data_IF_900602094906
#
_entry.id   IF_900602094906
#
_cell.length_a   1.000
_cell.length_b   1.000
_cell.length_c   1.000
_cell.angle_alpha   90.00
_cell.angle_beta   90.00
_cell.angle_gamma   90.00
#
_symmetry.space_group_name_H-M   'P 1'
#
loop_
_entity.id
_entity.type
_entity.pdbx_description
1 polymer ?
#
# COMPACT_ATOMS: atom_id res chain seq x y z
N UNK A 1 6.19 26.13 -2.74
CA UNK A 1 5.79 24.46 -2.60
C UNK A 1 4.68 24.24 -1.56
N UNK A 2 3.97 25.61 -0.57
CA UNK A 2 3.07 25.27 0.20
C UNK A 2 1.74 25.92 -0.33
N UNK A 3 1.86 25.90 -1.85
CA UNK A 3 0.83 27.09 -2.29
C UNK A 3 -0.48 26.17 -3.25
N UNK A 4 0.18 25.22 -3.64
CA UNK A 4 -0.64 23.76 -4.19
C UNK A 4 -1.61 22.90 -3.35
N UNK A 5 -0.95 22.39 -1.89
CA UNK A 5 -1.67 21.67 -1.13
C UNK A 5 -3.03 22.66 -0.33
N UNK A 6 -2.75 23.78 -0.08
CA UNK A 6 -3.93 24.68 0.64
C UNK A 6 -5.67 24.94 -0.98
N UNK A 7 -5.01 24.56 -2.29
CA UNK A 7 -5.77 24.69 -3.12
C UNK A 7 -6.43 23.09 -2.93
N UNK A 8 -5.49 22.31 -3.31
CA UNK A 8 -6.61 20.53 -2.86
C UNK A 8 -7.72 20.21 -1.45
N UNK A 9 -6.88 20.97 -0.55
CA UNK A 9 -8.09 20.66 1.01
C UNK A 9 -8.80 22.08 0.69
N UNK A 10 -8.95 23.32 -0.06
CA UNK A 10 -9.99 23.91 0.11
C UNK A 10 -10.61 23.56 -1.09
N UNK A 11 -10.42 22.79 -2.08
CA UNK A 11 -11.66 22.31 -3.21
C UNK A 11 -12.42 21.34 -2.36
N UNK A 12 -11.83 20.04 -2.03
CA UNK A 12 -12.53 19.29 -1.16
C UNK A 12 -13.52 19.61 0.17
N UNK A 13 -13.07 20.80 0.68
CA UNK A 13 -14.15 21.04 1.82
C UNK A 13 -14.81 22.19 0.59
N UNK A 14 -14.75 22.66 0.13
CA UNK A 14 -16.19 23.43 -0.88
C UNK A 14 -16.73 22.85 -1.46
N UNK A 15 -15.98 21.46 -2.23
CA UNK A 15 -17.12 20.05 -2.67
C UNK A 15 -17.93 19.23 -1.67
N UNK A 16 -17.44 19.31 -0.20
CA UNK A 16 -18.33 19.05 0.77
C UNK A 16 -19.51 20.00 1.30
N UNK A 17 -19.21 21.50 1.01
CA UNK A 17 -19.84 22.26 1.28
C UNK A 17 -20.87 22.84 0.24
N UNK A 18 -20.12 22.86 -0.51
CA UNK A 18 -21.69 22.50 -2.04
C UNK A 18 -22.39 21.28 -2.40
N UNK A 19 -22.24 19.72 -1.69
CA UNK A 19 -22.66 18.61 -1.86
C UNK A 19 -23.40 18.85 -0.68
N UNK A 20 -23.45 20.03 0.11
CA UNK A 20 -24.23 20.06 1.36
C UNK A 20 -25.54 21.17 1.31
N UNK A 21 -25.19 22.06 0.14
CA UNK A 21 -26.13 22.87 -0.23
C UNK A 21 -26.62 22.99 -1.49
N UNK A 22 -26.26 21.57 -2.00
CA UNK A 22 -27.09 21.15 -3.56
C UNK A 22 -28.41 20.16 -2.83
N UNK A 23 -28.22 19.80 -1.69
CA UNK A 23 -29.12 18.82 -0.91
C UNK A 23 -30.96 19.52 -1.08
N UNK A 24 -31.71 19.31 -2.03
CA UNK A 24 -32.88 19.96 -1.74
C UNK A 24 -33.91 19.73 -0.67
N UNK A 25 -34.14 20.75 0.18
CA UNK A 25 -34.84 20.66 1.40
C UNK A 25 -36.10 20.24 1.32
N UNK A 26 -36.61 19.49 0.06
CA UNK A 26 -37.88 19.27 -0.18
C UNK A 26 -37.83 17.87 -0.91
N UNK A 27 -37.42 16.78 -0.42
CA UNK A 27 -37.20 15.04 -1.03
C UNK A 27 -38.23 14.29 0.04
N UNK A 28 -39.38 14.96 1.03
CA UNK A 28 -39.83 14.49 1.92
C UNK A 28 -41.45 14.59 1.17
N UNK A 29 -41.04 13.97 -0.14
CA UNK A 29 -42.47 13.12 -0.22
C UNK A 29 -42.50 12.80 -1.91
N UNK A 30 -43.65 11.33 -1.26
CA UNK A 30 -43.44 9.89 -2.00
C UNK A 30 -44.20 10.38 -3.23
N UNK A 31 -43.22 8.78 -4.28
CA UNK A 31 -43.46 7.64 -4.95
C UNK A 31 -42.71 7.00 -5.12
N UNK A 32 -43.07 5.86 -5.86
CA UNK A 32 -42.52 4.66 -6.20
C UNK A 32 -40.65 4.15 -5.16
N UNK A 33 -41.22 4.01 -4.65
CA UNK A 33 -40.14 3.26 -3.49
C UNK A 33 -39.31 2.08 -3.52
N UNK A 34 -37.91 2.48 -3.89
CA UNK A 34 -36.90 1.46 -3.92
C UNK A 34 -36.51 1.95 -2.30
N UNK A 35 -36.00 0.97 -1.84
CA UNK A 35 -36.33 0.82 -0.35
C UNK A 35 -34.82 1.43 -0.45
N UNK A 36 -34.26 2.42 0.68
CA UNK A 36 -32.68 3.19 1.00
C UNK A 36 -31.77 1.87 0.25
N UNK A 37 -31.91 0.57 0.75
CA UNK A 37 -31.01 -0.44 0.59
C UNK A 37 -30.79 -0.57 -0.97
N UNK A 38 -32.40 -0.92 -1.79
CA UNK A 38 -32.17 -0.92 -3.04
C UNK A 38 -31.28 0.20 -3.70
N UNK A 39 -31.20 1.40 -3.57
CA UNK A 39 -31.00 2.63 -3.87
C UNK A 39 -29.33 2.83 -3.63
N UNK A 40 -28.74 2.09 -2.54
CA UNK A 40 -27.66 1.82 -1.88
C UNK A 40 -26.84 1.21 -3.07
N UNK A 41 -27.72 -0.16 -3.32
CA UNK A 41 -27.23 -1.28 -4.33
C UNK A 41 -26.83 -1.27 -5.92
N UNK A 42 -28.02 0.02 -6.54
CA UNK A 42 -27.74 0.25 -7.63
C UNK A 42 -26.56 1.11 -7.74
N UNK A 43 -26.26 2.37 -6.56
CA UNK A 43 -25.41 3.04 -6.83
C UNK A 43 -24.02 2.41 -6.97
N UNK A 44 -23.64 1.21 -6.02
CA UNK A 44 -22.36 0.54 -5.93
C UNK A 44 -22.27 -0.44 -7.17
N UNK A 45 -23.41 -0.70 -7.49
CA UNK A 45 -23.58 -1.53 -9.09
C UNK A 45 -23.09 -0.81 -10.30
N UNK A 46 -23.01 0.62 -10.47
CA UNK A 46 -22.69 1.53 -11.32
C UNK A 46 -21.24 1.20 -11.66
N UNK A 47 -20.43 1.22 -10.50
CA UNK A 47 -18.86 0.93 -10.09
C UNK A 47 -17.92 2.17 -10.38
N UNK A 48 -18.82 3.19 -10.61
CA UNK A 48 -18.62 4.74 -10.46
C UNK A 48 -17.74 5.22 -9.45
N UNK A 49 -16.66 5.73 -8.67
CA UNK A 49 -16.34 5.64 -7.46
C UNK A 49 -17.07 7.18 -6.59
N UNK A 50 -17.77 7.89 -7.58
CA UNK A 50 -18.49 8.71 -6.91
C UNK A 50 -19.74 8.24 -6.82
N UNK A 51 -20.33 7.40 -7.35
CA UNK A 51 -21.79 6.40 -6.45
C UNK A 51 -21.27 5.82 -5.51
N UNK A 52 -20.31 5.10 -5.93
CA UNK A 52 -19.72 4.43 -4.48
C UNK A 52 -19.68 4.71 -2.93
N UNK A 53 -19.23 5.71 -3.45
CA UNK A 53 -18.74 6.85 -2.01
C UNK A 53 -20.03 7.48 -1.35
N UNK A 54 -20.93 8.16 -2.44
CA UNK A 54 -22.26 8.32 -2.32
C UNK A 54 -23.10 7.00 -1.36
N UNK A 55 -23.28 6.26 -1.52
CA UNK A 55 -23.87 4.95 -1.22
C UNK A 55 -23.40 4.57 0.22
N UNK A 56 -22.15 5.01 0.55
CA UNK A 56 -21.66 4.45 1.83
C UNK A 56 -21.63 5.85 3.17
N UNK A 57 -21.81 6.99 2.43
CA UNK A 57 -22.22 7.73 3.19
C UNK A 57 -23.73 8.19 3.57
N UNK A 58 -24.46 7.32 2.67
CA UNK A 58 -26.20 7.24 3.29
C UNK A 58 -26.20 5.84 4.16
N UNK A 59 -25.30 4.93 3.80
CA UNK A 59 -25.07 3.67 4.72
C UNK A 59 -24.35 4.47 6.37
N UNK A 60 -23.82 5.57 6.38
CA UNK A 60 -23.13 6.73 7.27
C UNK A 60 -24.30 7.18 8.07
N UNK A 61 -24.93 7.60 7.13
CA UNK A 61 -26.15 8.30 8.00
C UNK A 61 -27.35 7.34 8.06
N UNK A 62 -27.17 5.82 7.78
CA UNK A 62 -28.38 4.94 8.30
C UNK A 62 -27.72 4.58 9.68
N UNK A 63 -26.76 4.58 9.87
CA UNK A 63 -25.77 4.21 11.13
C UNK A 63 -25.80 2.68 11.04
N UNK A 64 -25.27 2.31 9.74
CA UNK A 64 -25.28 0.30 9.34
C UNK A 64 -26.42 -0.02 9.94
N UNK A 65 -27.68 0.31 9.92
CA UNK A 65 -29.00 -0.10 9.80
C UNK A 65 -29.38 -0.55 7.91
N UNK A 66 -28.37 -1.27 7.49
CA UNK A 66 -29.11 -1.49 6.15
C UNK A 66 -29.01 -3.42 6.03
N UNK A 67 -29.95 -3.92 4.91
CA UNK A 67 -30.56 -5.01 4.98
C UNK A 67 -28.81 -6.14 4.79
N UNK A 68 -28.53 -7.59 5.02
CA UNK A 68 -27.09 -8.30 4.24
C UNK A 68 -27.20 -8.07 3.27
N UNK A 69 -28.06 -7.78 2.05
CA UNK A 69 -27.46 -7.28 0.68
C UNK A 69 -26.46 -5.90 0.26
N UNK A 70 -26.60 -5.41 1.20
CA UNK A 70 -25.99 -4.31 1.44
C UNK A 70 -24.57 -4.27 1.79
N UNK A 71 -24.93 -5.17 2.98
CA UNK A 71 -23.74 -5.67 3.87
C UNK A 71 -22.52 -6.30 3.22
N UNK A 72 -23.21 -7.37 2.38
CA UNK A 72 -22.21 -7.81 1.69
C UNK A 72 -21.49 -6.84 0.22
N UNK A 73 -22.42 -6.20 -0.67
CA UNK A 73 -21.55 -5.07 -1.51
C UNK A 73 -20.71 -4.18 -0.97
N UNK A 74 -20.93 -3.72 0.32
CA UNK A 74 -19.93 -3.20 0.95
C UNK A 74 -18.76 -3.47 1.38
N UNK A 75 -18.69 -4.68 1.54
CA UNK A 75 -17.69 -5.54 2.47
C UNK A 75 -17.00 -6.19 1.06
N UNK A 76 -16.84 -6.11 -0.17
CA UNK A 76 -16.06 -5.78 -1.32
C UNK A 76 -15.28 -4.62 -1.11
N UNK A 77 -15.41 -3.82 -0.78
CA UNK A 77 -14.96 -2.66 -0.72
C UNK A 77 -14.63 -2.33 0.74
N UNK A 78 -12.91 -2.87 1.37
CA UNK A 78 -13.10 -3.03 3.11
C UNK A 78 -12.48 -1.85 3.37
N UNK A 79 -11.49 -0.89 2.88
CA UNK A 79 -10.65 0.04 2.59
C UNK A 79 -11.75 1.09 2.67
N UNK A 80 -13.10 1.55 2.23
CA UNK A 80 -13.91 2.55 2.09
C UNK A 80 -14.37 2.07 3.78
N UNK A 81 -15.41 0.76 3.69
CA UNK A 81 -15.72 0.25 5.23
C UNK A 81 -15.06 1.18 6.32
N UNK A 82 -13.61 0.46 6.37
CA UNK A 82 -12.67 1.16 6.91
C UNK A 82 -12.59 2.90 7.63
N UNK A 83 -12.30 3.17 6.08
CA UNK A 83 -12.62 4.41 6.51
C UNK A 83 -13.74 5.56 6.83
N UNK A 84 -15.02 4.51 6.84
CA UNK A 84 -16.24 5.43 7.27
C UNK A 84 -16.66 4.83 8.58
N UNK A 85 -15.82 3.71 8.85
CA UNK A 85 -16.49 3.10 10.32
C UNK A 85 -17.55 1.88 10.05
N UNK A 86 -17.29 1.55 8.78
CA UNK A 86 -18.97 0.82 8.55
C UNK A 86 -17.84 -0.97 8.38
N UNK A 87 -18.92 -1.88 9.11
CA UNK A 87 -18.48 -3.04 9.01
C UNK A 87 -17.38 -3.06 9.38
N UNK A 88 -17.05 -2.23 10.40
CA UNK A 88 -15.40 -2.95 11.28
C UNK A 88 -15.43 -4.34 11.80
N UNK A 89 -15.74 -5.04 12.62
CA UNK A 89 -15.87 -6.64 12.92
C UNK A 89 -15.67 -7.37 11.90
N UNK A 90 -16.14 -7.12 10.70
CA UNK A 90 -15.60 -7.74 9.46
C UNK A 90 -14.13 -7.49 8.81
N UNK A 91 -14.11 -6.09 9.01
CA UNK A 91 -12.85 -5.63 8.13
C UNK A 91 -11.46 -5.93 9.12
N UNK A 92 -12.24 -5.51 10.46
CA UNK A 92 -10.61 -5.81 11.53
C UNK A 92 -10.31 -7.78 11.51
N UNK A 93 -11.38 -8.36 11.07
CA UNK A 93 -10.77 -9.72 10.85
C UNK A 93 -9.98 -10.11 9.66
N UNK A 94 -9.79 -9.20 8.98
CA UNK A 94 -9.19 -9.94 7.62
C UNK A 94 -7.89 -10.28 7.90
N UNK A 95 -7.73 -11.24 7.24
CA UNK A 95 -6.50 -11.44 7.20
C UNK A 95 -5.56 -11.03 5.33
N UNK A 96 -6.89 -11.21 4.80
CA UNK A 96 -5.88 -11.02 3.50
C UNK A 96 -6.92 -9.55 2.87
N UNK A 97 -5.99 -8.79 2.33
CA UNK A 97 -6.41 -7.89 1.24
C UNK A 97 -5.98 -7.71 -0.27
N UNK A 98 -6.64 -7.60 -1.07
CA UNK A 98 -6.01 -7.08 -2.29
C UNK A 98 -7.12 -6.04 -3.09
N UNK A 99 -6.16 -5.33 -3.54
CA UNK A 99 -6.57 -4.14 -4.41
C UNK A 99 -5.83 -3.94 -5.71
N UNK A 100 -6.72 -4.29 -6.73
CA UNK A 100 -6.11 -3.91 -8.14
C UNK A 100 -6.99 -2.96 -8.42
N UNK A 101 -6.15 -2.32 -9.43
CA UNK A 101 -6.33 -0.66 -10.05
C UNK A 101 -6.33 0.30 -8.79
N UNK A 102 -5.71 0.51 -7.72
CA UNK A 102 -6.07 0.84 -6.76
C UNK A 102 -6.11 2.78 -7.44
N UNK A 103 -6.95 3.31 -7.74
CA UNK A 103 -6.95 5.04 -8.16
C UNK A 103 -6.46 5.72 -7.00
N UNK A 104 -6.75 5.71 -5.93
CA UNK A 104 -6.35 6.58 -5.23
C UNK A 104 -4.69 6.59 -4.37
N UNK A 105 -4.57 7.81 -4.00
CA UNK A 105 -3.49 8.25 -4.09
C UNK A 105 -2.47 8.33 -2.71
N UNK A 106 -3.57 7.92 -1.68
CA UNK A 106 -3.22 7.39 -0.69
C UNK A 106 -3.29 5.84 -0.05
N UNK A 107 -3.30 5.15 1.22
CA UNK A 107 -4.36 4.48 1.73
C UNK A 107 -4.31 5.36 3.13
N UNK A 108 -5.58 4.76 3.81
CA UNK A 108 -6.45 5.27 4.65
C UNK A 108 -5.67 5.07 6.17
N UNK A 109 -5.31 6.29 7.18
CA UNK A 109 -4.35 6.21 8.25
C UNK A 109 -5.40 4.98 9.20
N UNK A 110 -6.30 4.61 9.02
CA UNK A 110 -7.49 3.41 10.09
C UNK A 110 -6.94 2.20 9.46
N UNK A 111 -6.01 2.32 8.30
CA UNK A 111 -5.16 0.51 7.94
C UNK A 111 -4.43 0.43 8.86
N UNK A 112 -4.33 0.94 10.03
CA UNK A 112 -3.63 0.56 11.31
C UNK A 112 -4.59 -0.39 12.12
N UNK A 113 -5.77 0.07 12.21
CA UNK A 113 -6.84 -1.37 12.87
C UNK A 113 -6.47 -2.22 12.07
N UNK A 114 -6.52 -2.63 11.17
CA UNK A 114 -6.55 -3.83 10.39
C UNK A 114 -5.28 -4.96 11.07
N UNK A 115 -5.33 -5.09 12.67
CA UNK A 115 -4.34 -6.33 13.22
C UNK A 115 -4.77 -7.89 13.21
N UNK A 116 -4.81 -8.12 11.87
CA UNK A 116 -5.86 -9.46 11.62
C UNK A 116 -4.84 -9.66 10.81
N UNK A 117 -4.39 -8.32 9.73
CA UNK A 117 -3.89 -8.54 8.42
C UNK A 117 -2.64 -9.23 8.49
N UNK A 118 -2.31 -10.51 7.76
CA UNK A 118 -1.33 -11.40 7.45
C UNK A 118 -0.71 -11.44 5.49
N UNK A 119 -1.84 -10.34 5.30
CA UNK A 119 -1.36 -9.98 3.51
C UNK A 119 -2.06 -9.19 2.96
N UNK A 120 -0.78 -7.76 2.42
CA UNK A 120 -1.86 -6.94 1.92
C UNK A 120 -1.17 -6.83 0.43
N UNK A 121 -2.10 -6.96 -0.74
CA UNK A 121 -1.64 -6.72 -1.97
C UNK A 121 -2.37 -5.67 -2.87
N UNK A 122 -1.78 -4.97 -3.20
CA UNK A 122 -1.62 -3.66 -4.01
C UNK A 122 -1.70 -3.65 -5.26
N UNK A 123 -1.86 -3.52 -6.01
CA UNK A 123 -1.11 -3.40 -7.71
C UNK A 123 -2.37 -2.28 -8.78
N UNK A 124 -1.08 -1.77 -9.54
CA UNK A 124 -2.01 -0.75 -10.55
C UNK A 124 -2.44 0.59 -9.92
N UNK A 125 -1.64 1.53 -9.88
CA UNK A 125 -2.53 2.96 -8.81
C UNK A 125 -1.74 4.21 -9.13
N UNK A 126 -1.84 5.29 -7.87
CA UNK A 126 -1.37 6.40 -8.49
C UNK A 126 -0.67 6.18 -6.67
N UNK A 127 -0.58 5.42 -6.15
CA UNK A 127 -0.69 5.35 -4.67
C UNK A 127 1.09 5.88 -4.69
N UNK A 128 1.27 7.12 -3.52
CA UNK A 128 2.42 7.88 -3.88
C UNK A 128 2.78 7.39 -2.24
N UNK A 129 2.54 7.62 -1.03
CA UNK A 129 3.09 7.06 0.15
C UNK A 129 1.80 6.15 0.88
N UNK A 130 2.62 5.45 1.62
CA UNK A 130 2.51 4.44 2.87
C UNK A 130 2.49 5.30 3.99
N UNK A 131 1.17 5.62 4.91
CA UNK A 131 0.61 5.66 6.18
C UNK A 131 1.55 5.10 7.36
N UNK A 132 1.81 6.11 8.04
CA UNK A 132 2.47 5.27 9.22
C UNK A 132 2.18 4.33 10.34
N UNK A 133 1.14 4.56 9.89
CA UNK A 133 -0.05 3.91 10.88
C UNK A 133 0.33 2.24 10.32
N UNK A 134 0.19 2.05 9.22
CA UNK A 134 0.83 0.61 9.04
C UNK A 134 1.86 -0.14 10.20
N UNK A 135 2.80 0.41 10.67
CA UNK A 135 3.57 0.08 11.57
C UNK A 135 2.62 -0.46 12.91
N UNK A 136 0.95 -0.66 12.65
CA UNK A 136 0.46 -1.38 13.68
C UNK A 136 -0.03 -2.81 13.28
N UNK A 137 0.19 -3.17 12.02
CA UNK A 137 -0.28 -4.12 11.31
C UNK A 137 1.17 -5.37 11.98
N UNK A 138 1.22 -5.81 13.27
CA UNK A 138 2.19 -6.72 13.81
C UNK A 138 1.92 -8.13 13.18
N UNK A 139 1.00 -8.56 12.63
CA UNK A 139 0.40 -9.83 11.80
C UNK A 139 1.15 -9.98 10.44
N UNK A 140 1.54 -8.90 9.93
CA UNK A 140 1.56 -8.78 8.76
C UNK A 140 2.79 -9.75 7.98
N UNK A 141 2.76 -10.33 7.06
CA UNK A 141 3.74 -11.68 6.78
C UNK A 141 4.37 -10.91 5.25
N UNK A 142 3.52 -10.91 4.04
CA UNK A 142 3.22 -10.28 2.91
C UNK A 142 2.77 -9.07 2.45
N UNK A 143 3.94 -8.10 2.18
CA UNK A 143 3.35 -6.79 1.62
C UNK A 143 3.90 -6.90 0.21
N UNK A 144 2.76 -6.73 -0.58
CA UNK A 144 2.86 -6.44 -2.04
C UNK A 144 2.58 -4.90 -2.54
N UNK A 145 3.22 -4.08 -3.15
CA UNK A 145 2.74 -2.73 -3.38
C UNK A 145 3.55 -2.69 -5.10
N UNK A 146 2.71 -3.11 -6.11
CA UNK A 146 3.61 -3.14 -6.69
C UNK A 146 2.83 -2.24 -8.12
N UNK A 147 3.69 -0.99 -9.38
CA UNK A 147 3.16 -0.62 -10.03
C UNK A 147 2.74 0.61 -9.52
N UNK A 148 3.18 1.51 -8.71
CA UNK A 148 2.77 2.29 -8.15
C UNK A 148 3.36 3.54 -8.34
N UNK A 149 3.37 4.68 -7.38
CA UNK A 149 3.91 5.73 -7.66
C UNK A 149 4.68 6.56 -6.46
N UNK A 150 5.20 5.49 -5.66
CA UNK A 150 5.88 5.34 -4.30
C UNK A 150 7.63 5.50 -4.54
N UNK A 151 7.58 7.03 -3.56
CA UNK A 151 8.57 8.17 -3.57
C UNK A 151 9.59 7.46 -2.53
N UNK A 152 8.97 7.26 -1.43
CA UNK A 152 9.71 7.55 -0.31
C UNK A 152 8.36 6.06 0.61
N UNK A 153 9.22 5.63 1.24
CA UNK A 153 8.94 4.81 2.60
C UNK A 153 9.51 4.97 3.80
N UNK A 154 7.99 4.75 4.91
CA UNK A 154 8.13 5.80 5.80
C UNK A 154 8.82 4.94 7.06
N UNK A 155 10.20 5.37 7.78
CA UNK A 155 10.59 4.47 8.88
C UNK A 155 9.80 3.65 9.74
N UNK A 156 8.17 4.11 9.95
CA UNK A 156 7.41 2.89 10.28
C UNK A 156 7.06 1.61 9.82
N UNK A 157 8.57 1.12 8.48
CA UNK A 157 7.97 0.37 7.92
C UNK A 157 8.92 -1.16 8.76
N UNK A 158 9.98 -0.59 9.59
CA UNK A 158 10.74 -1.38 10.45
C UNK A 158 9.83 -1.84 11.50
N UNK A 159 8.95 -1.28 11.70
CA UNK A 159 7.50 -2.12 12.99
C UNK A 159 6.93 -3.17 12.28
N UNK A 160 7.28 -3.76 10.96
CA UNK A 160 6.73 -4.70 10.71
C UNK A 160 7.74 -6.25 10.94
N UNK A 161 7.47 -6.38 12.11
CA UNK A 161 8.52 -7.58 12.49
C UNK A 161 8.25 -8.94 12.28
N UNK A 162 6.97 -9.75 11.13
CA UNK A 162 6.78 -10.04 10.75
C UNK A 162 6.68 -10.50 9.39
N UNK A 163 7.37 -9.55 8.57
CA UNK A 163 7.00 -9.75 7.44
C UNK A 163 8.40 -10.29 7.01
N UNK A 164 7.85 -11.24 6.09
CA UNK A 164 8.74 -12.33 5.28
C UNK A 164 9.05 -11.56 4.06
N UNK A 165 7.46 -11.10 3.12
CA UNK A 165 7.99 -11.11 1.58
C UNK A 165 7.42 -9.39 1.81
N UNK A 166 8.32 -8.86 1.13
CA UNK A 166 8.09 -7.89 0.47
C UNK A 166 8.48 -7.32 -1.29
N UNK A 167 7.27 -6.87 -1.49
CA UNK A 167 7.66 -6.48 -3.28
C UNK A 167 7.17 -5.07 -2.81
N UNK A 168 7.77 -4.34 -3.86
CA UNK A 168 8.05 -2.87 -4.09
C UNK A 168 8.16 -2.50 -5.44
N UNK A 169 7.71 -3.55 -6.53
CA UNK A 169 8.86 -3.74 -7.93
C UNK A 169 7.39 -2.42 -9.01
N UNK A 170 8.52 -2.17 -9.76
CA UNK A 170 7.83 -0.58 -10.28
C UNK A 170 6.89 0.42 -9.42
N UNK A 171 8.11 0.92 -8.70
CA UNK A 171 7.77 1.72 -8.10
C UNK A 171 8.58 3.36 -8.53
N UNK A 172 8.90 4.41 -7.76
CA UNK A 172 9.77 5.54 -8.12
C UNK A 172 10.82 5.95 -6.74
N UNK A 173 11.01 4.47 -5.97
CA UNK A 173 11.60 4.45 -4.52
C UNK A 173 13.21 4.85 -5.38
N UNK A 174 13.93 6.09 -4.83
CA UNK A 174 15.35 6.68 -4.59
C UNK A 174 16.02 6.30 -3.39
N UNK A 175 15.22 6.30 -2.76
CA UNK A 175 16.06 5.71 -1.04
C UNK A 175 15.52 4.73 -0.41
N UNK A 176 15.76 3.44 0.08
CA UNK A 176 15.42 2.72 1.29
C UNK A 176 15.56 3.46 2.60
N UNK A 177 14.76 3.27 4.01
CA UNK A 177 14.90 3.73 5.57
C UNK A 177 15.52 2.88 5.38
N UNK A 178 16.72 3.19 6.66
CA UNK A 178 18.13 2.78 7.56
C UNK A 178 16.82 1.35 8.05
N UNK A 179 15.41 1.53 8.53
CA UNK A 179 14.70 0.87 9.54
C UNK A 179 14.36 -0.36 8.73
N UNK A 180 14.95 -0.27 7.58
CA UNK A 180 14.39 -1.82 6.69
C UNK A 180 15.52 -2.96 7.41
N UNK A 181 16.40 -2.63 7.78
CA UNK A 181 17.10 -3.62 8.35
C UNK A 181 16.73 -4.04 9.78
N UNK A 182 15.57 -3.54 10.09
CA UNK A 182 14.85 -3.92 11.39
C UNK A 182 13.92 -5.41 10.94
N UNK A 183 13.97 -5.69 9.72
CA UNK A 183 12.91 -6.77 9.45
C UNK A 183 13.63 -7.69 9.53
N UNK A 184 13.96 -8.36 10.46
CA UNK A 184 15.06 -9.32 10.59
C UNK A 184 14.52 -11.17 10.20
N UNK A 185 12.71 -10.85 9.81
CA UNK A 185 12.35 -12.12 9.54
C UNK A 185 12.12 -12.30 7.94
N UNK A 186 12.82 -11.22 7.33
CA UNK A 186 12.60 -11.00 5.98
C UNK A 186 13.68 -11.72 5.46
N UNK A 187 13.04 -12.77 4.09
CA UNK A 187 13.36 -13.71 2.91
C UNK A 187 13.87 -12.92 2.01
N UNK A 188 12.55 -12.60 1.53
CA UNK A 188 12.31 -12.14 -0.01
C UNK A 188 12.06 -10.12 -0.20
N UNK A 189 12.83 -9.69 -0.86
CA UNK A 189 12.95 -8.26 -1.02
C UNK A 189 13.21 -8.05 -2.54
N UNK A 190 11.64 -7.59 -2.86
CA UNK A 190 12.21 -7.27 -4.62
C UNK A 190 11.60 -5.77 -4.80
N UNK A 191 12.86 -5.14 -5.38
CA UNK A 191 12.42 -3.61 -5.36
C UNK A 191 13.26 -3.30 -6.87
N UNK A 192 12.58 -4.14 -7.42
CA UNK A 192 13.17 -4.28 -8.98
C UNK A 192 12.36 -3.41 -9.38
N UNK A 193 12.71 -2.47 -10.90
CA UNK A 193 12.30 -1.29 -11.91
C UNK A 193 11.79 -0.46 -10.38
N UNK A 194 12.98 0.54 -9.99
CA UNK A 194 12.76 1.93 -9.26
C UNK A 194 13.92 2.95 -9.57
N UNK A 195 14.22 3.64 -8.43
CA UNK A 195 15.18 4.41 -8.87
C UNK A 195 16.22 4.57 -8.00
N UNK A 196 16.14 3.53 -7.35
CA UNK A 196 17.10 3.21 -6.28
C UNK A 196 19.00 3.76 -6.87
N UNK A 197 19.13 4.81 -5.96
CA UNK A 197 20.80 4.97 -6.37
C UNK A 197 21.84 4.53 -5.03
N UNK A 198 21.06 3.70 -3.91
CA UNK A 198 22.15 3.46 -3.14
C UNK A 198 21.47 2.97 -2.14
N UNK A 199 21.89 1.69 -1.14
CA UNK A 199 20.92 0.97 -0.41
C UNK A 199 21.97 1.52 1.17
N UNK A 200 20.97 1.32 1.93
CA UNK A 200 21.30 1.80 3.36
C UNK A 200 22.13 0.44 3.92
N UNK A 201 23.31 0.91 4.50
CA UNK A 201 24.01 0.17 5.03
C UNK A 201 23.58 -1.20 6.15
N UNK A 202 22.46 -0.68 6.73
CA UNK A 202 21.40 -1.72 7.22
C UNK A 202 21.16 -2.89 6.36
N UNK A 203 20.69 -2.86 5.37
CA UNK A 203 20.26 -3.97 4.52
C UNK A 203 21.18 -5.29 5.15
N UNK A 204 22.30 -5.19 5.38
CA UNK A 204 23.06 -6.32 5.82
C UNK A 204 22.63 -6.65 7.06
N UNK A 205 21.96 -6.15 7.44
CA UNK A 205 21.02 -7.02 8.97
C UNK A 205 20.00 -7.73 8.45
N UNK A 206 19.86 -8.09 7.38
CA UNK A 206 18.79 -8.63 6.44
C UNK A 206 19.23 -10.48 6.80
N UNK A 207 19.82 -10.70 7.82
CA UNK A 207 20.65 -11.76 7.68
C UNK A 207 19.82 -13.52 7.48
N UNK A 208 18.49 -13.40 7.41
CA UNK A 208 17.52 -14.19 6.85
C UNK A 208 17.42 -13.92 5.34
N UNK A 209 17.54 -13.23 4.34
CA UNK A 209 17.36 -13.15 3.43
C UNK A 209 18.06 -14.00 2.63
N UNK A 210 16.93 -14.48 1.71
CA UNK A 210 17.41 -15.58 0.35
C UNK A 210 17.31 -14.86 -0.59
N UNK A 211 16.29 -13.94 -1.42
CA UNK A 211 16.70 -13.51 -2.59
C UNK A 211 16.26 -11.51 -2.53
N UNK A 212 17.11 -11.23 -2.95
CA UNK A 212 17.37 -9.61 -3.27
C UNK A 212 16.97 -9.12 -4.78
N UNK A 213 15.78 -8.42 -5.18
CA UNK A 213 15.77 -7.97 -6.65
C UNK A 213 16.28 -6.27 -6.39
N UNK A 214 16.97 -6.20 -7.44
CA UNK A 214 17.43 -4.96 -7.42
C UNK A 214 17.43 -4.13 -8.76
N UNK A 215 16.88 -4.87 -9.84
CA UNK A 215 17.28 -5.20 -11.30
C UNK A 215 16.28 -3.88 -11.86
N UNK A 216 16.68 -2.84 -12.65
CA UNK A 216 16.67 -1.88 -12.78
C UNK A 216 16.52 -0.60 -12.37
N UNK A 217 17.31 -0.36 -11.29
CA UNK A 217 17.58 0.61 -10.82
C UNK A 217 18.42 1.67 -11.55
N UNK A 218 19.31 2.12 -10.44
CA UNK A 218 20.49 3.58 -10.93
C UNK A 218 21.29 3.21 -9.96
N UNK A 219 21.93 2.19 -9.16
CA UNK A 219 22.85 1.96 -8.63
C UNK A 219 24.12 1.84 -9.36
N UNK A 220 25.22 2.47 -8.38
CA UNK A 220 26.79 2.22 -9.13
C UNK A 220 28.00 1.33 -8.07
N UNK A 221 27.00 0.43 -7.13
CA UNK A 221 27.68 0.22 -5.73
C UNK A 221 26.57 -0.26 -4.91
N UNK A 222 27.40 -1.27 -4.05
CA UNK A 222 26.60 -1.93 -2.86
C UNK A 222 27.46 -1.22 -1.72
N UNK A 223 26.81 -1.48 -0.65
CA UNK A 223 27.39 -1.04 0.47
C UNK A 223 28.09 -2.43 1.22
N UNK A 224 29.19 -1.98 1.97
CA UNK A 224 30.01 -3.85 2.35
C UNK A 224 29.49 -4.21 3.13
N UNK A 225 28.49 -3.96 3.93
CA UNK A 225 27.27 -4.74 4.58
C UNK A 225 26.85 -5.75 3.73
N UNK A 226 26.45 -6.23 2.68
CA UNK A 226 25.93 -6.69 1.61
C UNK A 226 26.62 -7.89 1.99
N UNK A 227 28.31 -8.03 2.23
CA UNK A 227 28.67 -9.47 2.84
C UNK A 227 27.63 -10.05 4.10
N UNK A 228 27.20 -9.13 5.06
CA UNK A 228 26.24 -9.75 6.23
C UNK A 228 25.59 -10.78 5.53
N UNK A 229 24.68 -10.93 4.48
CA UNK A 229 23.96 -11.43 3.97
C UNK A 229 23.65 -13.20 3.59
N UNK A 230 24.87 -14.04 4.48
CA UNK A 230 25.22 -15.04 4.28
C UNK A 230 24.16 -16.18 3.67
N UNK A 231 22.95 -15.72 3.90
CA UNK A 231 21.95 -17.04 3.38
C UNK A 231 21.15 -16.58 2.09
N UNK A 232 21.82 -15.27 1.30
CA UNK A 232 21.27 -14.84 0.54
C UNK A 232 21.96 -15.77 -0.98
N UNK A 233 20.85 -16.36 -1.41
CA UNK A 233 20.72 -17.45 -2.24
C UNK A 233 21.00 -16.71 -3.97
N UNK A 234 19.98 -15.65 -3.77
CA UNK A 234 20.17 -14.95 -5.36
C UNK A 234 20.25 -13.31 -5.13
N UNK A 235 20.81 -12.58 -5.68
CA UNK A 235 20.86 -11.21 -5.77
C UNK A 235 20.93 -10.99 -7.97
N UNK A 236 19.66 -9.80 -7.99
CA UNK A 236 19.60 -9.52 -9.06
C UNK A 236 19.80 -8.09 -9.50
N UNK A 237 20.96 -7.67 -9.81
CA UNK A 237 21.69 -6.58 -10.15
C UNK A 237 21.94 -6.11 -11.54
N UNK A 238 20.98 -6.78 -12.47
CA UNK A 238 20.31 -6.30 -14.12
C UNK A 238 20.22 -5.00 -14.06
N UNK A 239 20.19 -4.39 -15.40
CA UNK A 239 20.07 -2.93 -15.49
C UNK A 239 20.06 -1.70 -14.15
N UNK A 240 21.70 -2.24 -14.43
CA UNK A 240 22.02 -0.90 -13.05
C UNK A 240 23.05 -0.42 -13.96
N UNK A 241 23.64 0.93 -12.72
CA UNK A 241 25.02 1.47 -13.33
C UNK A 241 25.80 0.64 -13.02
N UNK A 242 26.30 -0.68 -12.63
CA UNK A 242 27.76 -0.97 -12.34
C UNK A 242 28.71 -1.51 -12.85
N UNK A 243 29.39 -1.33 -13.36
CA UNK A 243 30.87 -1.46 -13.87
C UNK A 243 31.66 -2.96 -14.06
N UNK A 244 31.93 -3.05 -15.02
CA UNK A 244 32.52 -4.44 -15.04
C UNK A 244 33.21 -4.95 -13.51
N UNK A 245 34.29 -4.26 -13.43
CA UNK A 245 34.77 -4.31 -12.55
C UNK A 245 34.05 -5.05 -11.40
N UNK A 246 33.08 -4.15 -10.60
CA UNK A 246 31.95 -4.41 -9.99
C UNK A 246 31.46 -6.09 -9.69
N UNK A 247 31.57 -6.38 -10.87
CA UNK A 247 30.53 -7.71 -11.59
C UNK A 247 31.58 -8.85 -10.45
N UNK A 248 32.83 -8.85 -10.57
CA UNK A 248 33.60 -9.74 -10.18
C UNK A 248 33.70 -9.91 -8.45
N UNK A 249 33.87 -7.99 -8.03
CA UNK A 249 33.81 -7.65 -6.96
C UNK A 249 32.62 -8.45 -5.76
N UNK A 250 31.62 -7.94 -6.34
CA UNK A 250 30.43 -8.83 -5.62
C UNK A 250 30.41 -10.19 -5.86
N UNK A 251 30.54 -11.03 -6.71
CA UNK A 251 31.19 -12.64 -6.09
C UNK A 251 32.00 -12.71 -5.78
N UNK A 252 33.17 -12.27 -5.49
CA UNK A 252 34.01 -12.19 -4.17
C UNK A 252 33.63 -11.90 -2.64
N UNK A 253 32.36 -10.67 -2.62
CA UNK A 253 32.24 -10.93 -1.45
C UNK A 253 30.93 -11.33 -0.75
N UNK A 254 30.04 -12.15 -2.20
CA UNK A 254 29.17 -13.13 -1.75
C UNK A 254 29.37 -14.50 -2.48
N UNK A 255 30.33 -15.29 -2.40
CA UNK A 255 30.61 -16.34 -3.03
C UNK A 255 29.59 -17.71 -3.59
N UNK A 256 28.92 -17.99 -2.21
CA UNK A 256 27.50 -18.45 -2.33
C UNK A 256 25.85 -18.26 -3.10
N UNK A 257 26.68 -16.86 -3.32
CA UNK A 257 25.02 -16.29 -4.13
C UNK A 257 24.99 -16.56 -5.46
N UNK A 258 23.89 -16.75 -6.29
CA UNK A 258 24.00 -16.30 -7.72
C UNK A 258 23.56 -15.12 -7.80
N UNK A 259 24.28 -14.20 -8.57
CA UNK A 259 24.16 -12.91 -8.73
C UNK A 259 24.12 -12.45 -10.81
N UNK A 260 23.26 -12.08 -10.66
CA UNK A 260 22.47 -12.07 -12.01
C UNK A 260 22.73 -10.11 -12.43
N UNK A 261 23.91 -10.51 -13.73
CA UNK A 261 24.37 -8.61 -13.98
C UNK A 261 24.05 -8.57 -15.37
#
# INVERSE_FOLDING_TARGET
MKTVLNQYTSILEVNILTLRSKLPRHCWGRSMTKTDDQKILDLIATKEWVNIELAFEICVGLNGRYNTQVRKALREIPLLCLQKGLELPYVQSLKNIQMLNWENTYLPTEIGQLIALEELYIEGGNLVELPKEMKQLKKLESLHILTNQIEVLPPEIGALSKVNWIRLEENLLQTIPDEIGELTQLLYLDLGYNELIHLPATIGKLENLIELNLAGNQLIGLPAEIAHLQKLQKLNLKENGFLLEDKEHFQRLLPHCKIYH
#
